data_IF_376510006459
#
_entry.id   IF_376510006459
#
_cell.length_a   1.000
_cell.length_b   1.000
_cell.length_c   1.000
_cell.angle_alpha   90.00
_cell.angle_beta   90.00
_cell.angle_gamma   90.00
#
_symmetry.space_group_name_H-M   'P 1'
#
loop_
_entity.id
_entity.type
_entity.pdbx_description
1 polymer ?
#
# COMPACT_ATOMS: atom_id res chain seq x y z
N UNK A 1 5.41 -1.58 -24.09
CA UNK A 1 5.83 -0.28 -23.77
C UNK A 1 6.24 -0.41 -22.20
N UNK A 2 6.89 0.32 -21.71
CA UNK A 2 7.54 -0.07 -20.30
C UNK A 2 6.79 1.35 -19.66
N UNK A 3 5.44 0.82 -18.96
CA UNK A 3 4.61 1.79 -17.96
C UNK A 3 5.57 1.14 -16.50
N UNK A 4 5.31 1.88 -15.89
CA UNK A 4 5.24 2.23 -14.38
C UNK A 4 4.92 3.86 -13.88
N UNK A 5 3.48 3.69 -13.43
CA UNK A 5 2.81 4.05 -12.53
C UNK A 5 2.36 3.80 -11.21
N UNK A 6 2.31 4.65 -10.39
CA UNK A 6 1.34 4.24 -9.39
C UNK A 6 -0.15 5.30 -9.25
N UNK A 7 -1.09 5.06 -8.72
CA UNK A 7 -2.19 5.54 -8.32
C UNK A 7 -2.98 5.19 -7.17
N UNK A 8 -3.36 6.48 -6.39
CA UNK A 8 -3.77 6.02 -5.31
C UNK A 8 -5.01 6.08 -5.12
N UNK A 9 -5.73 4.69 -4.54
CA UNK A 9 -7.58 4.57 -4.74
C UNK A 9 -7.62 4.71 -3.28
N UNK A 10 -7.15 4.65 -2.21
CA UNK A 10 -7.52 5.05 -0.73
C UNK A 10 -6.40 5.91 -0.26
N UNK A 11 -6.78 6.71 0.61
CA UNK A 11 -5.66 7.20 0.93
C UNK A 11 -6.04 7.98 3.07
N UNK A 12 -6.83 7.43 3.66
CA UNK A 12 -7.38 7.43 4.94
C UNK A 12 -7.13 6.41 5.87
N UNK A 13 -6.46 6.82 6.52
CA UNK A 13 -6.38 5.87 8.09
C UNK A 13 -7.12 5.45 8.82
N UNK A 14 -7.28 4.25 9.61
CA UNK A 14 -8.63 3.67 10.42
C UNK A 14 -10.00 3.61 9.77
N UNK A 15 -10.50 4.51 9.29
CA UNK A 15 -11.73 4.24 8.45
C UNK A 15 -12.40 5.57 7.42
N UNK A 16 -13.14 4.93 6.92
CA UNK A 16 -13.34 5.64 5.77
C UNK A 16 -14.50 7.00 5.64
N UNK A 17 -14.07 8.34 5.48
CA UNK A 17 -15.12 9.51 5.81
C UNK A 17 -15.51 10.33 4.55
N UNK A 18 -16.32 9.30 4.34
CA UNK A 18 -17.08 9.97 3.02
C UNK A 18 -17.78 11.94 3.47
N UNK A 19 -17.31 12.28 3.06
CA UNK A 19 -18.37 13.90 3.48
C UNK A 19 -17.96 14.97 2.28
N UNK A 20 -18.42 15.96 2.49
CA UNK A 20 -18.00 17.41 1.45
C UNK A 20 -16.50 17.77 1.81
N UNK A 21 -16.37 17.52 2.79
CA UNK A 21 -15.39 18.22 3.82
C UNK A 21 -13.89 17.48 3.02
N UNK A 22 -14.17 16.13 2.38
CA UNK A 22 -12.98 15.16 1.63
C UNK A 22 -13.00 15.10 1.06
N UNK A 23 -14.11 15.92 0.16
CA UNK A 23 -14.20 15.71 -1.39
C UNK A 23 -12.79 15.49 -2.20
N UNK A 24 -11.80 16.13 -2.20
CA UNK A 24 -10.42 16.66 -2.81
C UNK A 24 -9.73 16.17 -2.47
N UNK A 25 -9.16 15.50 -1.02
CA UNK A 25 -8.24 14.56 -0.85
C UNK A 25 -8.64 12.89 -0.98
N UNK A 26 -9.98 12.68 -1.10
CA UNK A 26 -10.86 11.49 -0.71
C UNK A 26 -10.90 10.64 0.35
N UNK A 27 -11.95 10.09 0.86
CA UNK A 27 -12.57 9.69 1.92
C UNK A 27 -12.25 7.97 2.10
N UNK A 28 -11.59 7.36 1.38
CA UNK A 28 -11.88 6.11 1.46
C UNK A 28 -10.17 5.93 1.80
N UNK A 29 -10.41 4.38 2.47
CA UNK A 29 -9.08 3.87 3.24
C UNK A 29 -8.00 3.17 2.33
N UNK A 30 -6.93 2.52 2.64
CA UNK A 30 -5.63 2.40 1.85
C UNK A 30 -5.69 1.35 0.97
N UNK A 31 -5.10 1.91 0.02
CA UNK A 31 -5.53 1.35 -1.44
C UNK A 31 -4.43 2.01 -2.48
N UNK A 32 -3.14 0.95 -2.65
CA UNK A 32 -2.39 1.86 -3.78
C UNK A 32 -2.33 0.55 -4.96
N UNK A 33 -2.78 1.09 -5.98
CA UNK A 33 -2.47 0.76 -7.72
C UNK A 33 -0.80 0.86 -7.72
N UNK A 34 -0.71 -0.36 -8.35
CA UNK A 34 0.56 0.21 -9.67
C UNK A 34 0.37 -0.69 -10.26
N UNK A 35 0.44 0.10 -12.03
CA UNK A 35 0.62 -0.86 -13.31
C UNK A 35 2.09 -1.11 -13.54
N UNK A 36 2.52 -1.87 -13.70
CA UNK A 36 4.29 -1.76 -14.33
C UNK A 36 4.00 -3.31 -16.11
N UNK A 37 4.01 -2.64 -16.46
CA UNK A 37 4.19 -3.48 -17.99
C UNK A 37 2.71 -3.53 -18.07
N UNK A 38 2.39 -4.92 -18.23
CA UNK A 38 1.11 -5.53 -17.76
C UNK A 38 0.65 -5.59 -16.89
N UNK A 39 1.67 -5.84 -15.87
CA UNK A 39 1.55 -6.23 -14.61
C UNK A 39 0.02 -5.33 -13.20
N UNK A 40 -0.98 -5.42 -12.65
CA UNK A 40 -1.33 -5.26 -11.79
C UNK A 40 -1.12 -5.21 -10.36
N UNK A 41 0.04 -4.66 -9.89
CA UNK A 41 -0.10 -4.98 -7.96
C UNK A 41 -0.83 -4.09 -7.30
N UNK A 42 -1.75 -4.35 -6.00
CA UNK A 42 -2.44 -3.55 -5.35
C UNK A 42 -1.59 -3.54 -3.93
N UNK A 43 -1.69 -2.71 -3.12
CA UNK A 43 -1.11 -2.77 -2.05
C UNK A 43 -2.06 -2.27 -0.91
N UNK A 44 -2.74 -3.29 -0.35
CA UNK A 44 -4.15 -2.96 0.69
C UNK A 44 -5.55 -3.17 0.12
N UNK A 45 -6.19 -3.26 0.48
CA UNK A 45 -7.72 -3.73 0.27
C UNK A 45 -8.39 -3.07 0.88
N UNK A 46 -8.17 -1.69 1.55
CA UNK A 46 -9.27 -0.88 2.00
C UNK A 46 -9.99 -0.45 1.02
N UNK A 47 -11.21 0.79 1.47
CA UNK A 47 -12.55 0.68 1.05
C UNK A 47 -12.22 1.58 -0.23
N UNK A 48 -10.39 1.76 -0.81
CA UNK A 48 -10.30 2.40 -1.85
C UNK A 48 -10.53 1.28 -3.18
N UNK A 49 -10.00 0.08 -2.87
CA UNK A 49 -10.59 -0.91 -3.56
C UNK A 49 -11.42 -1.48 -4.48
N UNK A 50 -12.54 -0.71 -3.91
CA UNK A 50 -13.84 -0.88 -4.75
C UNK A 50 -14.12 0.10 -6.17
N UNK A 51 -13.82 1.03 -5.85
CA UNK A 51 -13.27 2.02 -6.99
C UNK A 51 -12.31 1.27 -8.44
N UNK A 52 -11.40 0.93 -7.49
CA UNK A 52 -10.45 -0.26 -8.99
C UNK A 52 -11.28 -1.67 -9.36
N UNK A 53 -12.22 -2.31 -8.45
CA UNK A 53 -12.41 -3.00 -9.07
C UNK A 53 -13.61 -3.27 -9.67
N UNK A 54 -14.39 -1.72 -9.82
CA UNK A 54 -15.02 -1.06 -10.99
C UNK A 54 -14.21 -0.94 -12.34
N UNK A 55 -13.24 -0.08 -12.26
CA UNK A 55 -12.38 0.13 -13.44
C UNK A 55 -11.68 -1.16 -13.96
N UNK A 56 -11.37 -2.35 -13.05
CA UNK A 56 -10.64 -3.53 -13.74
C UNK A 56 -11.90 -4.40 -14.17
N UNK A 57 -13.21 -4.07 -13.59
CA UNK A 57 -14.23 -4.85 -14.84
C UNK A 57 -14.33 -4.38 -15.94
N UNK A 58 -14.37 -3.06 -16.13
CA UNK A 58 -14.79 -2.45 -17.29
C UNK A 58 -13.64 -2.83 -18.12
N UNK A 59 -12.40 -2.60 -17.84
CA UNK A 59 -11.39 -3.29 -18.49
C UNK A 59 -11.29 -4.54 -18.84
N UNK A 60 -12.23 -5.64 -18.29
CA UNK A 60 -12.21 -7.22 -18.70
C UNK A 60 -12.79 -7.23 -19.54
N UNK A 61 -14.51 -6.37 -19.49
CA UNK A 61 -15.56 -6.48 -20.30
C UNK A 61 -15.43 -5.88 -21.92
N UNK A 62 -14.25 -4.60 -21.72
CA UNK A 62 -14.10 -3.86 -22.97
C UNK A 62 -12.94 -4.98 -23.89
N UNK A 63 -11.94 -5.66 -23.12
CA UNK A 63 -11.06 -6.53 -23.49
C UNK A 63 -11.20 -7.69 -23.63
N UNK A 64 -12.05 -8.33 -23.07
CA UNK A 64 -12.29 -9.89 -22.90
C UNK A 64 -10.73 -10.55 -21.84
N UNK A 65 -9.85 -9.81 -21.92
CA UNK A 65 -8.79 -10.41 -20.76
C UNK A 65 -9.11 -10.40 -19.30
N UNK A 66 -8.98 -12.02 -18.81
CA UNK A 66 -9.32 -11.92 -17.42
C UNK A 66 -8.49 -10.94 -16.36
N UNK A 67 -9.07 -10.23 -15.29
CA UNK A 67 -7.90 -9.54 -14.25
C UNK A 67 -7.54 -10.91 -13.53
N UNK A 68 -5.55 -10.12 -14.01
CA UNK A 68 -4.89 -10.85 -13.10
C UNK A 68 -4.12 -9.96 -12.46
N UNK A 69 -4.21 -9.83 -11.22
CA UNK A 69 -3.31 -9.24 -10.35
C UNK A 69 -2.59 -9.66 -8.80
N UNK A 70 -1.57 -9.29 -8.80
CA UNK A 70 -0.87 -9.53 -7.21
C UNK A 70 -1.61 -8.48 -5.94
N UNK A 71 -2.27 -8.65 -4.86
CA UNK A 71 -2.38 -8.08 -3.64
C UNK A 71 -1.54 -8.18 -2.96
N UNK A 72 -1.26 -7.27 -2.43
CA UNK A 72 -0.03 -7.36 -0.96
C UNK A 72 -1.08 -6.86 0.04
N UNK A 73 -0.59 -7.06 1.28
CA UNK A 73 -1.29 -6.95 2.65
C UNK A 73 -0.37 -6.46 3.31
N UNK A 74 0.11 -4.87 3.56
CA UNK A 74 0.84 -5.07 5.14
C UNK A 74 0.40 -5.24 6.38
N UNK A 75 -0.61 -5.06 6.62
CA UNK A 75 -1.66 -6.04 7.83
C UNK A 75 -3.02 -5.97 7.73
N UNK A 76 -3.66 -6.55 8.81
CA UNK A 76 -4.61 -6.76 8.61
C UNK A 76 -5.60 -6.02 9.39
N UNK A 77 -5.23 -5.04 9.92
CA UNK A 77 -6.13 -3.75 10.40
C UNK A 77 -7.50 -3.80 9.26
N UNK A 78 -8.51 -3.54 9.72
CA UNK A 78 -10.01 -3.02 9.09
C UNK A 78 -9.67 -2.58 8.17
N UNK A 79 -8.64 -1.05 7.46
CA UNK A 79 -8.98 -0.11 7.12
C UNK A 79 -7.95 -0.52 6.10
N UNK A 80 -7.24 -1.53 6.32
CA UNK A 80 -6.38 -2.14 5.05
C UNK A 80 -6.74 -3.83 4.34
N UNK A 81 -8.00 -4.07 4.83
CA UNK A 81 -8.93 -5.38 4.43
C UNK A 81 -10.02 -5.38 3.78
N UNK A 82 -10.89 -4.34 4.40
CA UNK A 82 -12.45 -3.95 4.75
C UNK A 82 -13.40 -4.28 3.12
N UNK A 83 -12.15 -3.00 2.50
CA UNK A 83 -13.02 -3.22 1.06
C UNK A 83 -13.07 -4.16 -0.05
N UNK A 84 -11.97 -5.58 0.41
CA UNK A 84 -11.91 -6.86 -0.37
C UNK A 84 -13.14 -7.39 -0.47
N UNK A 85 -13.94 -7.35 0.45
CA UNK A 85 -15.16 -7.98 0.61
C UNK A 85 -16.61 -7.80 -0.66
N UNK A 86 -15.93 -6.82 -1.21
CA UNK A 86 -17.03 -5.82 -2.08
C UNK A 86 -16.15 -5.43 -3.55
N UNK A 87 -14.84 -6.16 -3.48
CA UNK A 87 -13.80 -5.77 -4.44
C UNK A 87 -14.74 -7.33 -5.60
N UNK A 88 -15.43 -6.54 -6.60
CA UNK A 88 -16.28 -7.36 -7.32
C UNK A 88 -15.41 -8.42 -8.43
N UNK A 89 -13.96 -7.54 -9.01
CA UNK A 89 -12.83 -8.72 -9.52
C UNK A 89 -12.81 -10.46 -8.99
N UNK A 90 -13.09 -10.10 -7.67
CA UNK A 90 -12.64 -11.26 -6.78
C UNK A 90 -14.00 -12.47 -6.78
N UNK A 91 -15.22 -12.20 -7.78
CA UNK A 91 -16.81 -12.86 -7.50
C UNK A 91 -16.27 -13.45 -9.38
N UNK A 92 -15.64 -12.74 -10.02
CA UNK A 92 -15.39 -13.47 -11.25
C UNK A 92 -14.78 -14.49 -11.96
N UNK A 93 -15.10 -15.64 -12.19
CA UNK A 93 -14.49 -17.26 -12.43
C UNK A 93 -13.33 -17.28 -13.43
N UNK A 94 -13.00 -16.06 -13.92
CA UNK A 94 -11.50 -15.64 -15.27
C UNK A 94 -10.60 -14.75 -14.44
N UNK A 95 -11.19 -14.66 -12.64
CA UNK A 95 -9.56 -13.80 -12.21
C UNK A 95 -8.98 -14.58 -11.84
N UNK A 96 -7.44 -13.91 -11.57
CA UNK A 96 -6.90 -14.62 -10.94
C UNK A 96 -5.85 -13.63 -10.05
N UNK A 97 -6.03 -14.01 -8.84
CA UNK A 97 -5.24 -13.36 -7.94
C UNK A 97 -4.28 -14.36 -7.34
N UNK A 98 -3.16 -13.81 -6.72
CA UNK A 98 -1.38 -13.81 -6.27
C UNK A 98 -1.79 -13.09 -5.28
N UNK A 99 -2.16 -13.50 -3.80
CA UNK A 99 -1.99 -13.01 -2.72
C UNK A 99 -1.33 -12.66 -1.97
N UNK A 100 -0.37 -11.98 -1.27
CA UNK A 100 0.51 -11.86 0.00
C UNK A 100 0.41 -11.05 0.97
N UNK A 101 0.87 -11.79 2.37
CA UNK A 101 0.12 -10.83 3.20
C UNK A 101 1.07 -11.80 4.83
N UNK A 102 1.13 -10.65 5.58
CA UNK A 102 1.63 -11.49 6.92
C UNK A 102 0.95 -12.58 7.47
N UNK A 103 1.83 -13.56 8.44
CA UNK A 103 1.48 -14.56 9.40
C UNK A 103 1.41 -13.79 10.70
N UNK A 104 -0.18 -14.13 11.65
CA UNK A 104 -0.34 -13.02 12.87
C UNK A 104 -0.53 -13.86 13.80
N UNK A 105 0.04 -13.92 15.26
CA UNK A 105 -0.57 -14.93 15.95
C UNK A 105 -1.06 -16.79 16.05
N UNK A 106 0.35 -16.86 15.12
CA UNK A 106 -0.22 -18.29 14.28
C UNK A 106 -0.91 -18.46 13.28
N UNK A 107 -1.83 -17.72 12.78
CA UNK A 107 -2.32 -17.66 11.80
C UNK A 107 -2.04 -17.13 10.61
N UNK A 108 -2.43 -18.00 9.51
CA UNK A 108 -2.30 -17.89 7.93
C UNK A 108 -2.84 -16.60 7.92
N UNK A 109 -2.71 -15.54 6.75
CA UNK A 109 -3.28 -14.68 6.29
C UNK A 109 -5.08 -14.98 5.30
N UNK A 110 -5.01 -16.19 4.83
CA UNK A 110 -6.13 -16.83 4.42
C UNK A 110 -7.32 -17.00 5.89
N UNK A 111 -6.36 -17.47 6.81
CA UNK A 111 -7.75 -17.48 7.96
C UNK A 111 -7.37 -16.32 8.67
N UNK A 112 -6.90 -15.54 8.45
CA UNK A 112 -7.41 -13.98 8.63
C UNK A 112 -8.38 -13.65 7.44
N UNK A 113 -8.03 -13.58 6.83
CA UNK A 113 -8.97 -13.14 5.58
C UNK A 113 -10.67 -13.82 5.79
N UNK A 114 -10.88 -15.32 5.56
CA UNK A 114 -11.97 -15.63 6.35
C UNK A 114 -12.26 -15.40 7.63
N UNK A 115 -11.80 -15.20 8.53
CA UNK A 115 -12.21 -14.16 9.57
C UNK A 115 -13.28 -13.05 9.58
N UNK A 116 -12.84 -12.32 8.80
CA UNK A 116 -13.26 -10.92 8.32
C UNK A 116 -14.69 -11.22 7.25
N UNK A 117 -14.58 -11.90 6.40
CA UNK A 117 -15.32 -12.78 5.14
C UNK A 117 -16.01 -14.28 5.90
N UNK A 118 -17.06 -13.81 6.85
CA UNK A 118 -17.55 -15.09 7.36
C UNK A 118 -19.58 -14.42 8.08
N UNK A 119 -20.22 -15.35 7.68
CA UNK A 119 -21.52 -14.92 9.31
C UNK A 119 -20.91 -14.67 10.52
N UNK A 120 -21.65 -13.73 10.89
CA UNK A 120 -22.76 -13.16 10.71
C UNK A 120 -22.52 -11.55 10.06
N UNK A 121 -20.86 -11.66 9.84
CA UNK A 121 -20.42 -10.18 9.41
C UNK A 121 -20.46 -9.90 8.34
N UNK A 122 -20.18 -11.41 7.43
CA UNK A 122 -20.17 -10.66 5.69
C UNK A 122 -21.27 -12.30 5.20
N UNK A 123 -21.88 -11.94 4.52
CA UNK A 123 -22.94 -12.77 3.38
C UNK A 123 -22.14 -13.88 3.21
N UNK A 124 -21.22 -13.40 2.53
CA UNK A 124 -20.17 -14.11 1.39
C UNK A 124 -19.05 -14.75 2.28
N UNK A 125 -18.54 -15.93 1.85
CA UNK A 125 -17.19 -15.94 2.88
C UNK A 125 -16.21 -16.10 1.54
N UNK A 126 -14.83 -16.28 2.03
CA UNK A 126 -13.50 -16.32 1.58
C UNK A 126 -13.95 -17.62 0.17
N UNK A 127 -13.91 -18.50 0.84
CA UNK A 127 -14.24 -19.65 -0.18
C UNK A 127 -15.08 -19.46 -1.23
N UNK A 128 -16.55 -18.93 -0.73
CA UNK A 128 -17.53 -18.74 -1.83
C UNK A 128 -17.08 -17.32 -3.22
N UNK A 129 -15.88 -17.31 -2.89
CA UNK A 129 -15.12 -16.07 -4.52
C UNK A 129 -15.27 -17.27 -5.38
N UNK A 130 -15.60 -17.02 -6.60
CA UNK A 130 -15.47 -17.52 -8.10
C UNK A 130 -14.20 -17.26 -8.60
N UNK A 131 -13.15 -16.19 -8.11
CA UNK A 131 -11.72 -16.25 -8.69
C UNK A 131 -10.83 -17.63 -8.27
N UNK A 132 -9.73 -17.82 -8.86
CA UNK A 132 -8.33 -18.08 -8.36
C UNK A 132 -7.88 -17.19 -8.09
N UNK A 133 -7.24 -17.90 -6.35
CA UNK A 133 -6.44 -17.27 -5.59
C UNK A 133 -5.25 -18.17 -5.04
N UNK A 134 -4.33 -17.62 -5.36
CA UNK A 134 -3.31 -18.45 -4.54
C UNK A 134 -2.42 -17.72 -3.56
N UNK A 135 -2.66 -17.62 -2.08
CA UNK A 135 -2.43 -16.78 -0.84
C UNK A 135 -1.37 -17.55 -0.37
N UNK A 136 -0.43 -16.98 -0.12
CA UNK A 136 1.29 -16.93 0.16
C UNK A 136 1.56 -15.93 1.77
N UNK A 137 2.04 -16.89 2.62
CA UNK A 137 2.27 -16.01 4.24
C UNK A 137 3.61 -15.69 3.79
N UNK A 138 3.98 -14.29 4.20
CA UNK A 138 4.92 -13.53 4.40
C UNK A 138 5.55 -13.45 5.98
N UNK A 139 6.26 -14.20 6.20
CA UNK A 139 7.44 -14.64 7.44
C UNK A 139 8.40 -13.92 7.61
N UNK A 140 9.39 -12.98 7.04
CA UNK A 140 10.35 -12.91 6.65
C UNK A 140 11.03 -11.68 5.62
N UNK A 141 12.39 -12.01 5.30
CA UNK A 141 12.97 -11.46 4.13
C UNK A 141 12.91 -12.17 2.87
N UNK A 142 11.38 -11.78 2.19
CA UNK A 142 11.37 -12.75 1.27
C UNK A 142 11.76 -11.37 0.37
N UNK A 143 11.19 -11.95 -1.23
CA UNK A 143 11.51 -11.36 -2.57
C UNK A 143 10.26 -11.78 -3.22
N UNK A 144 9.23 -11.20 -3.65
CA UNK A 144 8.02 -11.47 -4.48
C UNK A 144 8.73 -11.03 -5.66
N UNK A 145 8.68 -12.18 -7.13
CA UNK A 145 8.79 -12.23 -8.41
C UNK A 145 7.58 -11.64 -9.47
N UNK A 146 7.31 -11.25 -10.12
CA UNK A 146 6.09 -10.20 -11.00
C UNK A 146 6.25 -10.51 -12.12
N UNK A 147 6.02 -11.28 -13.11
CA UNK A 147 6.27 -11.77 -14.81
C UNK A 147 5.29 -9.90 -15.28
N UNK A 148 6.13 -9.03 -16.06
CA UNK A 148 5.10 -8.01 -15.93
C UNK A 148 4.43 -7.93 -17.12
N UNK A 149 4.46 -9.04 -18.11
CA UNK A 149 4.00 -9.89 -19.21
C UNK A 149 2.54 -10.37 -19.00
N UNK A 150 2.29 -11.33 -18.14
CA UNK A 150 1.62 -12.26 -17.21
C UNK A 150 1.44 -11.87 -16.42
N UNK A 151 1.58 -11.11 -15.28
CA UNK A 151 1.37 -10.82 -14.13
C UNK A 151 1.04 -11.58 -13.13
N UNK A 152 2.36 -13.22 -13.71
CA UNK A 152 2.03 -14.23 -12.97
C UNK A 152 2.73 -13.95 -11.85
N UNK A 153 2.96 -14.24 -10.19
CA UNK A 153 3.79 -14.04 -9.38
C UNK A 153 4.27 -14.93 -8.54
N UNK A 154 4.96 -15.19 -7.48
CA UNK A 154 5.82 -15.70 -6.55
C UNK A 154 6.76 -15.26 -6.02
N UNK A 155 6.68 -16.11 -4.42
CA UNK A 155 7.73 -15.53 -3.63
C UNK A 155 8.72 -16.75 -3.64
N UNK A 156 10.27 -15.94 -3.10
CA UNK A 156 10.93 -16.42 -3.06
C UNK A 156 11.87 -16.17 -1.17
N UNK A 157 12.94 -17.07 -0.80
CA UNK A 157 13.28 -16.61 0.52
C UNK A 157 15.02 -16.40 -0.26
N UNK A 158 15.12 -14.82 0.31
CA UNK A 158 16.64 -14.47 -0.21
C UNK A 158 17.77 -14.97 0.00
N UNK A 159 17.76 -15.81 1.08
CA UNK A 159 18.86 -15.80 1.73
C UNK A 159 19.08 -17.86 2.11
N UNK A 160 17.98 -18.38 1.16
CA UNK A 160 18.19 -19.68 1.11
C UNK A 160 17.82 -20.43 -0.55
N UNK A 161 17.79 -19.37 -1.83
CA UNK A 161 17.33 -19.65 -2.95
C UNK A 161 18.37 -18.86 -3.96
N UNK A 162 18.64 -19.33 -4.88
CA UNK A 162 19.81 -18.92 -5.54
C UNK A 162 18.91 -17.36 -6.29
N UNK A 163 19.88 -16.18 -6.36
CA UNK A 163 19.20 -15.24 -7.63
C UNK A 163 18.53 -15.67 -8.57
N UNK A 164 17.28 -15.27 -8.95
CA UNK A 164 17.06 -15.53 -10.38
C UNK A 164 17.17 -14.86 -11.72
N UNK A 165 18.17 -14.89 -12.55
CA UNK A 165 18.60 -13.98 -13.34
C UNK A 165 18.14 -13.20 -14.46
N UNK A 166 16.93 -13.28 -14.61
CA UNK A 166 15.85 -12.64 -15.37
C UNK A 166 15.45 -11.27 -14.32
N UNK A 167 16.61 -10.37 -15.84
CA UNK A 167 16.21 -8.70 -14.89
C UNK A 167 15.06 -7.99 -15.45
N UNK A 168 14.31 -8.71 -16.66
CA UNK A 168 13.21 -7.74 -16.55
C UNK A 168 11.83 -8.19 -15.51
N UNK A 169 11.85 -9.15 -14.62
CA UNK A 169 11.12 -9.33 -13.58
C UNK A 169 10.77 -8.00 -12.95
N UNK A 170 9.74 -7.72 -12.44
CA UNK A 170 9.27 -7.22 -11.22
C UNK A 170 9.66 -7.63 -10.21
N UNK A 171 10.73 -6.52 -8.78
CA UNK A 171 10.71 -6.97 -7.40
C UNK A 171 10.24 -6.51 -6.70
N UNK A 172 9.60 -7.22 -5.64
CA UNK A 172 9.12 -6.76 -4.37
C UNK A 172 9.75 -7.28 -3.37
N UNK A 173 10.32 -6.61 -2.37
CA UNK A 173 11.34 -6.68 -1.27
C UNK A 173 10.21 -6.56 -0.04
N UNK A 174 10.22 -7.33 0.70
CA UNK A 174 9.20 -7.21 2.22
C UNK A 174 10.03 -6.64 2.98
N UNK A 175 9.82 -6.30 4.01
CA UNK A 175 10.75 -5.64 5.46
C UNK A 175 9.88 -5.85 6.08
N UNK A 176 9.89 -6.50 7.36
CA UNK A 176 8.97 -6.74 8.69
C UNK A 176 9.54 -5.36 9.67
N UNK A 177 8.53 -4.57 10.31
CA UNK A 177 8.79 -3.74 11.45
C UNK A 177 7.56 -4.18 12.37
N UNK A 178 8.09 -3.11 13.40
CA UNK A 178 7.32 -3.51 14.65
C UNK A 178 6.68 -1.94 15.64
N UNK A 179 7.03 -0.95 14.40
CA UNK A 179 6.55 0.45 14.91
C UNK A 179 5.21 0.42 14.72
N UNK A 180 4.06 -0.39 14.42
CA UNK A 180 2.85 -1.02 14.91
C UNK A 180 2.74 -2.07 15.24
N UNK A 181 1.19 -1.76 16.51
CA UNK A 181 0.68 -2.50 17.26
C UNK A 181 -0.13 -3.40 16.21
N UNK A 182 -0.56 -4.94 16.56
CA UNK A 182 -0.27 -5.44 17.86
C UNK A 182 0.98 -6.08 17.26
N UNK A 183 1.26 -6.52 15.97
CA UNK A 183 2.39 -7.60 15.38
C UNK A 183 3.70 -6.93 14.00
N UNK A 184 3.26 -5.94 14.27
CA UNK A 184 4.07 -5.21 13.51
C UNK A 184 3.02 -5.32 11.98
N UNK A 185 4.26 -4.69 10.90
CA UNK A 185 3.62 -4.21 9.39
C UNK A 185 4.39 -4.58 8.28
N UNK A 186 4.54 -4.67 7.35
CA UNK A 186 5.31 -5.07 5.92
C UNK A 186 5.27 -4.08 5.39
N UNK A 187 6.75 -3.51 5.20
CA UNK A 187 7.08 -2.53 3.87
C UNK A 187 6.77 -3.15 2.91
N UNK A 188 6.90 -2.84 1.55
CA UNK A 188 7.27 -2.98 0.43
C UNK A 188 7.80 -2.18 -0.24
N UNK A 189 9.18 -2.81 -0.65
CA UNK A 189 10.33 -1.85 -2.33
C UNK A 189 9.72 -2.12 -2.87
N UNK A 190 8.93 -1.93 -4.34
CA UNK A 190 8.79 -2.39 -5.21
C UNK A 190 9.82 -2.12 -6.73
N UNK A 191 10.72 -2.40 -7.13
CA UNK A 191 11.53 -2.26 -7.88
C UNK A 191 11.28 -3.24 -9.63
N UNK A 192 11.76 -1.75 -10.30
CA UNK A 192 11.78 -2.51 -11.51
C UNK A 192 12.14 -1.55 -12.97
N UNK A 193 13.24 -2.07 -13.78
CA UNK A 193 13.92 -0.96 -14.60
C UNK A 193 14.60 0.03 -13.91
N UNK A 194 14.79 -0.32 -13.04
CA UNK A 194 15.90 0.25 -12.18
C UNK A 194 15.32 2.00 -11.10
N UNK A 195 13.95 2.03 -11.53
CA UNK A 195 13.30 2.52 -10.56
C UNK A 195 12.47 1.90 -9.21
N UNK A 196 12.63 2.50 -8.63
CA UNK A 196 12.19 2.05 -6.79
C UNK A 196 11.58 2.82 -6.20
N UNK A 197 10.15 2.72 -5.71
CA UNK A 197 9.42 3.10 -4.85
C UNK A 197 8.77 1.59 -3.54
N UNK A 198 9.13 2.98 -2.24
CA UNK A 198 8.60 1.86 -0.97
C UNK A 198 7.54 2.75 -0.29
N UNK A 199 6.89 1.61 0.11
CA UNK A 199 5.46 2.03 0.64
C UNK A 199 5.45 1.42 2.12
N UNK A 200 5.57 2.66 3.50
CA UNK A 200 5.84 2.14 4.49
C UNK A 200 4.52 3.14 5.58
N UNK A 201 3.19 2.57 4.93
CA UNK A 201 2.41 2.95 6.10
C UNK A 201 2.29 2.29 7.10
N UNK A 202 1.44 2.74 8.14
CA UNK A 202 1.49 2.29 9.42
C UNK A 202 2.77 2.15 10.93
N UNK A 203 3.30 3.17 10.12
CA UNK A 203 4.57 3.46 10.69
C UNK A 203 4.98 4.69 11.85
N UNK A 204 5.55 4.30 13.03
CA UNK A 204 5.48 5.54 14.24
C UNK A 204 7.03 5.47 14.05
N UNK A 205 7.66 6.85 14.28
CA UNK A 205 8.50 7.46 14.35
C UNK A 205 9.72 6.87 15.41
N UNK A 206 11.09 6.66 14.92
CA UNK A 206 11.65 6.77 16.44
C UNK A 206 12.77 7.95 16.86
N UNK A 207 13.15 8.77 17.89
CA UNK A 207 14.34 9.42 18.09
C UNK A 207 15.49 8.93 16.56
N UNK A 208 15.87 9.57 15.58
CA UNK A 208 17.02 9.54 14.96
C UNK A 208 16.16 9.03 13.71
N UNK A 209 15.13 8.67 13.79
CA UNK A 209 14.19 7.73 12.15
C UNK A 209 14.47 6.11 12.03
N UNK A 210 13.44 5.64 11.88
CA UNK A 210 13.58 4.42 11.76
C UNK A 210 14.52 4.10 11.20
N UNK A 211 15.64 3.56 11.27
CA UNK A 211 16.40 2.97 10.69
C UNK A 211 16.44 1.99 9.78
N UNK A 212 15.72 0.92 10.17
CA UNK A 212 15.87 -0.42 9.24
C UNK A 212 14.94 0.48 7.98
N UNK A 213 14.03 1.10 7.95
CA UNK A 213 12.96 2.36 6.77
C UNK A 213 14.29 2.83 6.39
N UNK A 214 14.59 3.93 7.15
CA UNK A 214 15.79 4.53 6.09
C UNK A 214 16.65 3.54 5.52
N UNK A 215 17.64 2.73 5.78
CA UNK A 215 18.03 1.82 4.96
C UNK A 215 17.41 1.01 3.67
N UNK A 216 16.46 0.62 3.87
CA UNK A 216 15.48 0.08 3.36
C UNK A 216 14.91 0.43 1.90
N UNK A 217 14.36 1.80 2.49
CA UNK A 217 14.44 3.38 1.64
C UNK A 217 15.26 4.10 0.80
N UNK A 218 16.53 3.63 0.73
CA UNK A 218 17.43 4.35 0.46
C UNK A 218 17.44 4.29 -1.34
N UNK A 219 17.78 5.86 -1.31
CA UNK A 219 17.78 5.98 -3.00
C UNK A 219 16.19 5.81 -3.49
N UNK A 220 15.26 5.96 -3.30
CA UNK A 220 14.07 5.81 -3.65
C UNK A 220 13.81 7.11 -4.16
N UNK A 221 12.95 6.39 -5.64
CA UNK A 221 12.23 7.30 -6.10
C UNK A 221 11.46 7.79 -5.84
N UNK A 222 10.44 7.48 -5.15
CA UNK A 222 9.31 7.90 -4.33
C UNK A 222 9.10 6.80 -2.89
N UNK A 223 9.13 7.60 -1.68
CA UNK A 223 8.49 7.41 -0.45
C UNK A 223 7.34 7.24 0.13
N UNK A 224 6.25 6.52 0.16
CA UNK A 224 4.96 6.83 0.74
C UNK A 224 5.20 6.17 1.87
N UNK A 225 4.62 7.45 2.76
CA UNK A 225 5.38 7.04 4.05
C UNK A 225 3.81 7.61 4.90
N UNK A 226 3.67 6.94 6.39
CA UNK A 226 2.44 7.11 7.37
C UNK A 226 2.90 8.85 7.43
N UNK A 227 1.86 9.82 7.57
CA UNK A 227 1.82 10.86 8.34
C UNK A 227 0.46 11.54 8.91
N UNK A 228 -0.40 10.48 9.88
CA UNK A 228 -1.61 10.63 10.23
C UNK A 228 -1.61 11.60 11.16
N UNK A 229 -0.56 11.80 12.31
CA UNK A 229 -0.60 13.21 13.02
C UNK A 229 -0.13 14.31 13.10
N UNK A 230 -0.50 15.18 12.91
CA UNK A 230 0.36 16.72 13.52
C UNK A 230 1.19 16.68 14.80
N UNK A 231 2.76 16.71 14.42
CA UNK A 231 3.43 16.73 15.80
C UNK A 231 3.19 17.38 17.08
N UNK A 232 2.46 18.16 17.34
CA UNK A 232 2.17 19.13 18.32
C UNK A 232 1.19 19.06 19.16
N UNK A 233 0.08 18.94 18.04
CA UNK A 233 -1.47 19.12 18.68
C UNK A 233 -2.44 17.58 18.64
N UNK A 234 -1.02 16.68 18.32
CA UNK A 234 -2.04 14.75 18.42
C UNK A 234 -0.78 14.30 18.75
N UNK A 235 0.17 14.17 17.97
CA UNK A 235 1.26 13.16 18.16
C UNK A 235 1.83 13.53 19.76
N UNK A 236 2.06 14.75 19.79
CA UNK A 236 3.00 14.82 21.32
C UNK A 236 2.02 15.94 22.22
N UNK A 237 1.06 15.84 21.88
CA UNK A 237 -0.13 16.30 23.05
C UNK A 237 0.14 15.98 24.67
N UNK A 238 -0.22 16.82 24.97
CA UNK A 238 -0.03 16.38 26.18
C UNK A 238 -1.11 15.70 27.20
N UNK A 239 -2.39 15.91 26.87
CA UNK A 239 -3.67 15.60 27.54
C UNK A 239 -4.18 13.84 26.71
N UNK A 240 -3.92 13.99 25.60
CA UNK A 240 -4.55 12.88 24.45
C UNK A 240 -3.28 12.28 23.60
N UNK A 241 -2.06 12.49 24.07
CA UNK A 241 -0.62 11.86 23.29
C UNK A 241 -1.36 10.58 22.74
N UNK A 242 -0.91 10.57 21.07
CA UNK A 242 -0.78 9.89 20.03
C UNK A 242 0.12 8.39 20.20
N UNK A 243 1.40 8.84 20.74
CA UNK A 243 2.45 8.20 21.06
C UNK A 243 2.04 6.39 21.03
N UNK A 244 2.80 5.90 20.48
CA UNK A 244 2.33 3.96 20.67
C UNK A 244 1.08 3.32 19.89
N UNK A 245 0.45 4.57 18.95
CA UNK A 245 -0.54 4.37 18.34
C UNK A 245 0.00 3.25 17.32
N UNK A 246 1.78 3.62 16.74
CA UNK A 246 1.81 2.94 15.57
C UNK A 246 1.85 3.83 14.23
N UNK A 247 1.75 5.29 14.49
CA UNK A 247 1.82 6.31 13.18
C UNK A 247 2.69 7.52 13.53
N UNK A 248 2.93 7.65 12.49
CA UNK A 248 3.88 9.27 12.33
C UNK A 248 3.16 10.32 12.26
N UNK A 249 4.06 11.32 11.99
CA UNK A 249 4.10 12.80 12.14
C UNK A 249 4.29 13.13 10.74
N UNK A 250 3.88 14.08 9.83
CA UNK A 250 5.15 14.59 8.88
C UNK A 250 6.10 14.85 8.71
N UNK A 251 6.67 15.10 10.21
CA UNK A 251 8.14 15.41 10.56
C UNK A 251 9.47 14.23 10.59
N UNK A 252 8.48 13.48 10.88
CA UNK A 252 9.15 11.90 11.29
C UNK A 252 9.44 11.42 9.70
N UNK A 253 8.43 10.96 8.73
CA UNK A 253 8.14 10.99 7.45
C UNK A 253 9.42 12.12 6.50
N UNK A 254 9.60 13.10 6.62
CA UNK A 254 10.70 14.13 6.37
C UNK A 254 12.05 13.48 6.77
N UNK A 255 12.23 13.11 8.30
CA UNK A 255 13.42 12.39 8.68
C UNK A 255 14.17 11.67 8.11
N UNK A 256 13.30 10.70 7.75
CA UNK A 256 13.33 9.13 6.55
C UNK A 256 13.49 9.90 5.59
N UNK A 257 12.94 10.30 4.70
CA UNK A 257 13.28 11.10 3.47
C UNK A 257 14.41 11.28 3.22
N UNK A 258 14.66 12.16 3.91
CA UNK A 258 16.25 12.71 3.80
C UNK A 258 17.09 11.77 4.23
N UNK A 259 17.11 10.86 5.05
CA UNK A 259 18.05 10.03 5.50
C UNK A 259 18.05 9.29 4.49
N UNK A 260 17.10 8.95 3.85
CA UNK A 260 16.90 7.84 2.85
C UNK A 260 16.99 8.26 1.52
N UNK A 261 17.82 9.82 1.55
CA UNK A 261 17.79 10.15 0.14
C UNK A 261 16.74 9.70 -1.10
N UNK A 262 15.44 9.65 -0.38
CA UNK A 262 14.61 9.50 -1.62
C UNK A 262 14.18 10.92 -2.35
N UNK A 263 13.91 10.79 -3.38
CA UNK A 263 13.20 12.12 -4.20
C UNK A 263 12.21 12.61 -3.92
N UNK A 264 11.46 11.56 -3.92
CA UNK A 264 9.81 12.43 -3.78
C UNK A 264 9.62 11.64 -2.08
N UNK A 265 8.92 12.56 -1.53
CA UNK A 265 7.59 11.80 -0.46
C UNK A 265 6.76 12.40 -0.82
N UNK A 266 5.51 11.24 0.15
CA UNK A 266 4.15 11.22 -0.67
C UNK A 266 3.56 10.78 1.01
N UNK A 267 3.31 11.62 1.36
CA UNK A 267 2.37 11.68 2.65
C UNK A 267 1.46 10.89 2.56
N UNK A 268 0.79 9.58 3.62
CA UNK A 268 -0.28 8.79 3.39
C UNK A 268 -0.91 8.03 4.69
N UNK A 269 -1.93 8.11 4.03
CA UNK A 269 -2.40 7.74 5.77
C UNK A 269 -2.80 8.58 6.76
N UNK A 270 -3.86 9.55 5.94
CA UNK A 270 -4.38 10.45 6.79
C UNK A 270 -5.20 10.26 8.04
N UNK A 271 -5.32 10.85 8.72
CA UNK A 271 -6.23 10.96 10.45
C UNK A 271 -7.49 11.53 9.32
N UNK A 272 -8.93 10.59 9.87
CA UNK A 272 -10.57 10.65 9.03
C UNK A 272 -10.81 11.98 9.85
N UNK A 273 -10.15 12.64 10.93
CA UNK A 273 -10.89 14.25 11.54
C UNK A 273 -10.22 15.22 10.70
N UNK A 274 -9.27 14.56 9.98
CA UNK A 274 -8.52 15.51 9.12
C UNK A 274 -8.97 15.89 7.64
N UNK A 275 -10.02 17.50 7.05
CA UNK A 275 -10.29 17.68 6.20
C UNK A 275 -9.35 18.11 5.41
N UNK A 276 -10.00 18.29 4.06
CA UNK A 276 -9.20 19.08 2.71
C UNK A 276 -8.29 19.62 3.18
N UNK A 277 -9.10 21.24 3.87
CA UNK A 277 -8.06 22.36 3.87
C UNK A 277 -6.76 21.69 5.01
N UNK A 278 -6.87 20.84 5.72
CA UNK A 278 -5.98 20.84 7.32
C UNK A 278 -5.06 19.75 6.36
N UNK A 279 -5.34 18.78 5.69
CA UNK A 279 -4.40 18.05 4.37
C UNK A 279 -3.49 18.88 3.42
N UNK A 280 -4.26 19.75 2.87
CA UNK A 280 -3.78 21.00 2.37
C UNK A 280 -2.33 22.08 2.85
N UNK A 281 -2.67 22.14 3.96
CA UNK A 281 -1.84 23.06 5.31
C UNK A 281 -0.80 22.10 5.37
N UNK A 282 -0.94 21.00 5.78
CA UNK A 282 -0.01 19.93 5.95
C UNK A 282 1.19 19.55 5.01
N UNK A 283 0.78 19.64 3.76
CA UNK A 283 1.51 19.53 2.46
C UNK A 283 2.03 20.57 2.11
N UNK A 284 1.70 21.78 2.62
CA UNK A 284 2.49 23.34 2.16
C UNK A 284 3.46 23.12 3.72
N UNK A 285 3.06 23.12 4.54
CA UNK A 285 4.16 23.12 5.54
C UNK A 285 5.46 22.28 5.51
N UNK A 286 5.48 20.86 4.86
CA UNK A 286 5.94 20.24 4.64
C UNK A 286 6.96 19.97 3.76
N UNK A 287 6.19 20.78 2.93
CA UNK A 287 7.31 21.43 1.32
C UNK A 287 8.28 22.06 1.61
N UNK A 288 7.82 23.22 3.06
CA UNK A 288 9.68 24.44 3.51
C UNK A 288 10.40 23.12 3.63
N UNK A 289 9.97 21.90 4.55
CA UNK A 289 11.01 21.08 5.13
C UNK A 289 11.62 20.11 3.68
N UNK A 290 10.72 19.60 2.85
CA UNK A 290 10.89 19.03 2.13
C UNK A 290 10.71 19.37 0.47
N UNK A 291 10.88 19.81 -0.24
CA UNK A 291 10.51 20.44 -1.62
C UNK A 291 9.29 19.65 -2.18
N UNK A 292 9.98 18.58 -2.48
CA UNK A 292 9.31 17.37 -2.96
C UNK A 292 8.62 16.38 -2.67
N UNK A 293 7.71 17.18 -1.55
CA UNK A 293 6.34 16.41 -1.33
C UNK A 293 5.46 16.52 -1.55
N UNK A 294 4.40 15.51 -1.65
CA UNK A 294 2.66 15.65 -1.98
C UNK A 294 2.04 15.14 -1.18
N UNK A 295 0.78 15.59 -0.66
CA UNK A 295 -0.24 14.68 0.29
C UNK A 295 -0.58 14.03 -0.90
N UNK A 296 -0.82 12.40 -0.17
CA UNK A 296 -1.85 11.32 -1.14
C UNK A 296 -3.15 12.10 -1.27
N UNK A 297 -3.83 11.98 -2.50
CA UNK A 297 -5.40 11.87 -2.83
C UNK A 297 -5.81 10.63 -3.79
N UNK A 298 -6.96 10.60 -3.43
CA UNK A 298 -7.68 9.72 -4.45
C UNK A 298 -7.41 9.97 -6.11
N UNK A 299 -7.09 9.13 -6.49
CA UNK A 299 -6.82 9.72 -8.17
C UNK A 299 -5.60 10.17 -8.17
N UNK A 300 -4.44 10.52 -7.56
CA UNK A 300 -3.32 11.27 -7.79
C UNK A 300 -2.23 9.62 -8.85
N UNK A 301 -1.97 10.42 -9.77
CA UNK A 301 -0.84 9.53 -10.28
C UNK A 301 0.28 10.23 -10.19
N UNK A 302 1.68 8.89 -10.34
CA UNK A 302 2.90 9.57 -10.43
C UNK A 302 3.24 8.41 -10.93
N UNK A 303 4.08 8.76 -12.38
CA UNK A 303 4.80 8.43 -13.48
C UNK A 303 6.22 8.12 -13.03
N UNK A 304 6.44 6.86 -12.75
CA UNK A 304 8.11 6.76 -12.72
C UNK A 304 8.68 6.60 -14.14
N UNK A 305 8.26 6.17 -15.22
CA UNK A 305 8.22 5.72 -16.81
C UNK A 305 7.36 6.82 -16.99
N UNK A 306 7.82 7.31 -18.21
CA UNK A 306 7.17 8.21 -19.34
C UNK A 306 6.38 7.02 -20.22
N UNK A 307 5.04 7.42 -20.59
CA UNK A 307 4.85 6.70 -21.56
C UNK A 307 5.63 7.44 -22.86
N UNK A 308 6.55 6.30 -23.53
CA UNK A 308 6.18 6.69 -25.10
C UNK A 308 5.32 6.95 -25.58
N UNK A 309 5.11 8.16 -26.18
CA UNK A 309 3.81 8.07 -27.13
C UNK A 309 3.82 7.65 -28.30
N UNK A 310 2.88 6.79 -28.49
CA UNK A 310 2.72 5.88 -29.88
C UNK A 310 2.93 6.92 -31.02
#
# INVERSE_FOLDING_TARGET
>A
MKKFMIRFRGVRGSFPVPGVDTLKIGGNTSCVEFRIGNAIVIIDAGTGIISLGEDLLKEHFSTGKPVVATLLFSHMHHDHNQGFSFFKPAYLGSSIFYMFGPTMFEKSMEEMLSQVMRPPFSPVRLEDLNSQRFIYNLRGPEEILIDPETGKAFSRNIHHEPPIPNKDMIRIFVQKDYAHPVNGVLFYRVEWQGKKVVYASDTEGYVGGNQKLIKFAKDADVLIHDAQYYMDNEYADIATSKQGYGHSSPEMAVEVARKANARQLVLYHHDPSHNDKKIKEKENDVQKLFPNTIAAYEGLVIHLMAQEAA
#
